data_IF_368845737738
#
_entry.id   IF_368845737738
#
_cell.length_a   1.000
_cell.length_b   1.000
_cell.length_c   1.000
_cell.angle_alpha   90.00
_cell.angle_beta   90.00
_cell.angle_gamma   90.00
#
_symmetry.space_group_name_H-M   'P 1'
#
loop_
_entity.id
_entity.type
_entity.pdbx_description
1 polymer ?
#
# COMPACT_ATOMS: atom_id res chain seq x y z
N UNK A 1 -23.64 12.77 7.32
CA UNK A 1 -22.63 12.92 7.40
C UNK A 1 -21.08 12.38 8.36
N UNK A 2 -19.88 12.30 7.61
CA UNK A 2 -18.76 11.71 8.58
C UNK A 2 -18.86 12.57 9.83
N UNK A 3 -18.95 12.29 11.23
CA UNK A 3 -18.02 13.18 11.92
C UNK A 3 -17.14 13.29 12.01
N UNK A 4 -16.70 14.86 12.03
CA UNK A 4 -15.39 15.14 11.87
C UNK A 4 -14.61 14.61 13.08
N UNK A 5 -13.52 13.61 12.26
CA UNK A 5 -12.20 13.08 13.60
C UNK A 5 -11.72 14.12 14.15
N UNK A 6 -11.05 13.59 15.13
CA UNK A 6 -10.61 14.39 16.43
C UNK A 6 -9.03 14.16 16.87
N UNK A 7 -7.89 14.61 17.07
CA UNK A 7 -6.65 13.63 17.63
C UNK A 7 -6.94 13.82 19.22
N UNK A 8 -6.72 12.39 19.35
CA UNK A 8 -7.04 11.75 21.28
C UNK A 8 -5.03 11.92 21.23
N UNK A 9 -4.62 12.40 22.38
CA UNK A 9 -3.26 12.46 22.93
C UNK A 9 -3.07 11.02 23.81
N UNK A 10 -2.51 10.21 23.10
CA UNK A 10 -1.61 9.49 24.43
C UNK A 10 0.19 9.53 24.80
N UNK A 11 0.27 9.45 26.23
CA UNK A 11 1.48 9.30 26.86
C UNK A 11 2.24 7.83 26.76
N UNK A 12 3.24 7.22 26.30
CA UNK A 12 3.83 6.22 26.55
C UNK A 12 5.19 6.20 27.09
N UNK A 13 5.26 5.14 27.95
CA UNK A 13 7.03 5.26 28.80
C UNK A 13 7.74 4.37 28.38
N UNK A 14 8.90 3.94 28.79
CA UNK A 14 9.28 2.54 28.41
C UNK A 14 9.58 1.91 27.11
N UNK A 15 9.08 2.62 25.77
CA UNK A 15 8.90 1.89 24.76
C UNK A 15 10.70 1.34 24.64
N UNK A 16 10.93 0.17 23.97
CA UNK A 16 11.85 -0.27 24.06
C UNK A 16 12.37 0.21 22.02
N UNK A 17 13.56 0.51 22.36
CA UNK A 17 14.06 1.13 20.70
C UNK A 17 14.20 0.07 20.08
N UNK A 18 14.16 -1.15 20.18
CA UNK A 18 14.03 -2.46 19.08
C UNK A 18 12.56 -2.63 18.57
N UNK A 19 11.48 -2.44 19.40
CA UNK A 19 10.57 -2.28 19.13
C UNK A 19 10.16 -1.97 17.74
N UNK A 20 9.18 -2.55 16.88
CA UNK A 20 8.45 -2.14 15.58
C UNK A 20 7.56 -0.95 15.88
N UNK A 21 6.99 -0.38 15.21
CA UNK A 21 6.34 0.84 15.58
C UNK A 21 4.78 0.17 15.90
N UNK A 22 4.33 -0.89 15.50
CA UNK A 22 3.01 -2.08 15.52
C UNK A 22 3.06 -2.54 17.13
N UNK A 23 4.15 -2.63 17.55
CA UNK A 23 4.37 -3.02 18.86
C UNK A 23 4.04 -1.96 19.71
N UNK A 24 4.95 -1.09 19.85
CA UNK A 24 4.41 0.48 20.18
C UNK A 24 2.48 0.68 20.58
N UNK A 25 2.01 -0.12 19.42
CA UNK A 25 0.51 0.54 19.04
C UNK A 25 -0.26 -0.47 19.92
N UNK A 26 0.46 -1.89 20.28
CA UNK A 26 0.11 -2.79 20.55
C UNK A 26 0.28 -2.32 22.25
N UNK A 27 1.17 -2.09 22.75
CA UNK A 27 1.59 -1.48 24.92
C UNK A 27 0.65 0.28 24.68
N UNK A 28 0.06 0.51 24.01
CA UNK A 28 -0.63 1.22 23.55
C UNK A 28 -1.91 0.83 24.02
N UNK A 29 -2.73 -0.09 23.49
CA UNK A 29 -3.86 -0.70 23.40
C UNK A 29 -3.87 -1.83 24.67
N UNK A 30 -2.53 -2.42 25.06
CA UNK A 30 -2.68 -2.42 26.54
C UNK A 30 -3.47 -1.92 27.63
N UNK A 31 -2.05 -0.83 27.29
CA UNK A 31 -2.89 0.44 28.32
C UNK A 31 -3.79 0.62 28.54
N UNK A 32 -4.65 0.77 27.36
CA UNK A 32 -5.99 1.04 26.83
C UNK A 32 -7.00 0.40 27.66
N UNK A 33 -6.76 -1.08 27.47
CA UNK A 33 -7.54 -1.96 28.29
C UNK A 33 -7.33 -2.35 29.43
N UNK A 34 -6.26 -2.07 30.35
CA UNK A 34 -6.00 -1.92 31.40
C UNK A 34 -6.53 -1.09 32.36
N UNK A 35 -6.73 0.38 31.46
CA UNK A 35 -7.66 1.22 31.75
C UNK A 35 -8.81 1.51 31.46
N UNK A 36 -9.32 0.10 31.52
CA UNK A 36 -10.94 0.03 30.74
C UNK A 36 -11.46 1.51 29.86
N UNK A 37 -10.58 1.33 28.75
CA UNK A 37 -10.45 2.52 27.38
C UNK A 37 -10.54 1.35 26.52
N UNK A 38 -11.28 2.05 25.35
CA UNK A 38 -11.30 1.23 23.86
C UNK A 38 -9.82 1.49 23.80
N UNK A 39 -9.41 0.26 22.53
CA UNK A 39 -8.68 0.38 21.77
C UNK A 39 -8.25 0.60 21.05
N UNK A 40 -7.64 1.82 20.72
CA UNK A 40 -7.14 2.52 19.15
C UNK A 40 -6.93 0.94 17.66
N UNK A 41 -7.99 1.25 16.61
CA UNK A 41 -8.16 0.20 16.15
C UNK A 41 -7.38 0.66 14.94
N UNK A 42 -6.55 -0.31 14.42
CA UNK A 42 -5.64 -0.20 13.05
C UNK A 42 -5.46 -1.75 12.47
N UNK A 43 -5.48 -1.82 11.25
CA UNK A 43 -4.73 -2.97 10.31
C UNK A 43 -3.59 -3.02 10.47
N UNK A 44 -3.11 -4.11 10.87
CA UNK A 44 -2.17 -5.47 10.65
C UNK A 44 -2.36 -6.68 10.28
N UNK A 45 -0.94 -7.43 10.17
CA UNK A 45 -1.21 -9.24 9.50
C UNK A 45 0.03 -9.30 9.51
N UNK A 46 1.10 -9.91 9.00
CA UNK A 46 2.01 -10.09 8.27
C UNK A 46 3.60 -9.60 8.86
N UNK A 47 3.31 -8.13 9.58
CA UNK A 47 4.22 -7.99 10.61
C UNK A 47 5.41 -7.90 9.76
N UNK A 48 5.94 -8.31 8.73
CA UNK A 48 7.06 -8.44 8.05
C UNK A 48 7.12 -7.66 6.23
N UNK A 49 6.17 -6.89 6.43
CA UNK A 49 6.23 -5.83 5.03
C UNK A 49 5.65 -6.19 3.85
N UNK A 50 4.81 -7.59 3.95
CA UNK A 50 4.45 -8.11 2.66
C UNK A 50 2.88 -8.23 2.38
N UNK A 51 2.24 -7.35 3.35
CA UNK A 51 1.02 -7.76 3.17
C UNK A 51 -0.02 -6.70 2.39
N UNK A 52 0.69 -5.24 3.20
CA UNK A 52 0.24 -4.03 2.77
C UNK A 52 -0.66 -3.42 3.69
N UNK A 53 -1.37 -4.33 4.63
CA UNK A 53 -1.73 -3.83 6.12
C UNK A 53 -2.11 -2.50 6.45
N UNK A 54 -0.68 -3.07 7.48
CA UNK A 54 -0.17 -1.50 7.89
C UNK A 54 -0.12 -0.50 7.50
N UNK A 55 -1.51 0.30 7.25
CA UNK A 55 -1.51 1.27 6.12
C UNK A 55 -1.90 2.69 7.04
N UNK A 56 -0.46 3.81 7.85
CA UNK A 56 -0.61 4.60 8.40
C UNK A 56 -0.06 5.75 7.76
N UNK A 57 -0.34 6.94 8.01
CA UNK A 57 0.50 7.98 7.63
C UNK A 57 1.03 8.60 9.57
N UNK A 58 2.51 8.74 9.22
CA UNK A 58 3.12 8.83 10.51
C UNK A 58 4.07 10.25 10.30
N UNK A 59 3.57 11.55 11.77
CA UNK A 59 4.31 12.49 10.63
C UNK A 59 4.18 12.94 9.50
N UNK A 60 2.65 13.01 8.89
CA UNK A 60 2.64 13.14 7.85
C UNK A 60 3.08 12.39 6.32
N UNK A 61 3.71 11.24 6.54
CA UNK A 61 4.50 10.33 5.60
C UNK A 61 3.88 9.00 5.81
N UNK A 62 3.86 8.47 4.42
CA UNK A 62 2.62 6.98 4.35
C UNK A 62 3.56 6.06 4.66
N UNK A 63 3.47 5.21 5.99
CA UNK A 63 4.85 4.46 6.77
C UNK A 63 5.27 5.03 7.42
N UNK A 64 5.74 6.36 7.31
CA UNK A 64 6.45 7.13 8.13
C UNK A 64 7.73 7.66 7.32
N UNK A 65 8.68 8.19 7.50
CA UNK A 65 9.84 9.46 7.01
C UNK A 65 11.01 8.34 6.51
N UNK A 66 11.10 7.28 6.65
CA UNK A 66 12.08 6.52 6.39
C UNK A 66 11.63 5.44 4.42
N UNK A 67 12.54 5.40 3.75
CA UNK A 67 12.00 5.06 2.02
C UNK A 67 12.55 3.62 2.33
N UNK A 68 11.32 2.88 1.49
CA UNK A 68 11.15 1.45 1.37
C UNK A 68 11.01 0.67 2.54
N UNK A 69 10.23 1.05 3.33
CA UNK A 69 10.54 0.98 4.94
C UNK A 69 8.22 0.78 5.11
N UNK A 70 7.73 -0.45 5.56
CA UNK A 70 6.67 -0.66 6.06
C UNK A 70 6.28 0.14 7.12
N UNK A 71 4.84 0.43 7.73
CA UNK A 71 4.77 0.59 9.42
C UNK A 71 5.09 -0.43 10.08
N UNK A 72 5.36 -1.72 9.99
CA UNK A 72 5.63 -2.90 10.82
C UNK A 72 7.05 -3.32 10.73
N UNK A 73 7.63 -2.65 9.78
CA UNK A 73 9.43 -2.52 9.40
C UNK A 73 10.02 -1.15 10.81
N UNK A 74 8.92 -0.21 10.74
CA UNK A 74 9.43 0.96 11.37
C UNK A 74 9.78 0.55 12.89
N UNK A 75 11.11 0.99 13.67
CA UNK A 75 11.79 0.56 14.66
C UNK A 75 11.48 2.37 15.11
N UNK A 76 11.10 2.05 16.47
CA UNK A 76 11.34 2.82 17.83
C UNK A 76 12.25 3.84 17.78
N UNK A 77 13.47 3.22 17.48
CA UNK A 77 14.92 3.87 17.29
C UNK A 77 15.51 5.24 16.42
N UNK A 78 14.20 5.28 15.81
CA UNK A 78 13.78 6.20 14.62
C UNK A 78 13.37 7.39 15.02
N UNK A 79 12.75 7.46 16.28
CA UNK A 79 12.29 8.71 17.49
C UNK A 79 13.01 8.94 18.78
N UNK A 80 12.96 10.23 19.15
CA UNK A 80 13.84 10.29 20.19
C UNK A 80 12.66 11.01 21.46
N UNK A 81 12.77 10.23 22.56
CA UNK A 81 12.52 10.27 24.07
C UNK A 81 12.01 12.08 23.69
N UNK A 82 10.51 12.10 24.32
CA UNK A 82 9.72 12.90 24.13
C UNK A 82 9.47 13.50 23.22
N UNK A 83 9.58 12.73 22.07
CA UNK A 83 8.97 13.26 20.70
C UNK A 83 7.50 12.64 20.59
N UNK A 84 7.03 13.81 20.19
CA UNK A 84 5.45 13.64 20.15
C UNK A 84 5.18 13.41 18.34
N UNK A 85 4.90 11.72 18.23
CA UNK A 85 4.18 11.14 16.69
C UNK A 85 2.96 11.39 16.42
N UNK A 86 2.51 11.86 15.53
CA UNK A 86 1.39 12.41 14.88
C UNK A 86 0.93 11.01 14.14
N UNK A 87 0.05 10.29 14.67
CA UNK A 87 -0.80 8.86 13.51
C UNK A 87 -2.07 8.89 13.07
N UNK A 88 -2.05 9.09 12.07
CA UNK A 88 -3.32 9.16 10.94
C UNK A 88 -3.77 8.31 9.73
N UNK A 89 -4.98 7.42 9.89
CA UNK A 89 -5.47 7.09 8.55
C UNK A 89 -5.42 7.18 7.18
N UNK A 90 -5.19 6.68 6.58
CA UNK A 90 -4.81 7.04 5.17
C UNK A 90 -5.52 8.20 4.62
N UNK A 91 -5.51 9.51 4.20
CA UNK A 91 -6.27 10.73 3.84
C UNK A 91 -6.35 10.30 2.44
N UNK A 92 -7.55 9.85 2.15
CA UNK A 92 -8.11 9.45 0.66
C UNK A 92 -9.46 9.10 0.56
N UNK A 93 -10.12 9.77 0.07
CA UNK A 93 -12.17 9.58 0.01
C UNK A 93 -12.23 8.26 -0.68
N UNK A 94 -11.15 7.73 -1.28
CA UNK A 94 -11.32 5.98 -2.58
C UNK A 94 -11.23 5.47 -1.35
N UNK A 95 -10.73 5.71 0.03
CA UNK A 95 -10.43 4.93 1.47
C UNK A 95 -11.10 5.29 2.17
N UNK A 96 -12.34 5.10 2.18
CA UNK A 96 -13.20 5.89 3.92
C UNK A 96 -12.86 5.28 5.42
N UNK A 97 -12.70 6.40 5.76
CA UNK A 97 -12.33 5.53 7.37
C UNK A 97 -13.74 4.66 7.47
N UNK A 98 -12.84 3.33 8.34
CA UNK A 98 -14.01 2.70 9.01
C UNK A 98 -14.31 3.11 10.63
N UNK A 99 -12.80 3.26 10.90
CA UNK A 99 -12.73 3.41 12.85
C UNK A 99 -11.36 3.76 12.94
N UNK A 100 -11.27 4.46 13.56
CA UNK A 100 -9.71 5.09 14.38
C UNK A 100 -9.02 5.48 13.09
N UNK A 101 -8.02 4.36 13.05
CA UNK A 101 -6.79 4.51 11.79
C UNK A 101 -7.46 3.26 10.67
N UNK A 102 -7.92 2.67 10.64
CA UNK A 102 -8.44 1.62 9.69
C UNK A 102 -9.62 2.30 9.11
N UNK A 103 -8.90 1.54 7.66
CA UNK A 103 -9.46 2.07 6.16
C UNK A 103 -9.77 1.43 5.10
N UNK A 104 -11.49 1.23 4.82
CA UNK A 104 -11.80 0.56 3.59
C UNK A 104 -11.05 0.36 2.89
N UNK A 105 -10.16 -0.69 1.90
CA UNK A 105 -9.28 -0.55 0.93
C UNK A 105 -10.11 -1.55 -0.26
N UNK A 106 -10.97 -1.94 -0.50
CA UNK A 106 -11.55 -2.59 -1.35
C UNK A 106 -11.91 -2.59 -2.47
N UNK A 107 -11.97 -1.02 -2.65
CA UNK A 107 -11.57 -0.05 -3.69
C UNK A 107 -10.64 -1.03 -4.71
N UNK A 108 -9.08 -1.07 -4.11
CA UNK A 108 -8.02 -1.67 -4.64
C UNK A 108 -8.09 -3.61 -4.87
N UNK A 109 -9.26 -3.92 -4.64
CA UNK A 109 -9.71 -5.83 -4.50
C UNK A 109 -10.41 -5.43 -6.18
N UNK A 110 -11.71 -4.10 -6.25
CA UNK A 110 -12.02 -4.01 -7.35
C UNK A 110 -11.11 -3.93 -8.67
N UNK A 111 -10.92 -3.05 -8.14
CA UNK A 111 -9.61 -2.57 -9.28
C UNK A 111 -9.04 -4.44 -9.90
N UNK A 112 -8.31 -5.32 -9.12
CA UNK A 112 -7.61 -5.92 -9.32
C UNK A 112 -8.85 -7.20 -9.81
N UNK A 113 -10.11 -7.50 -9.86
CA UNK A 113 -10.85 -8.13 -9.88
C UNK A 113 -11.34 -7.53 -11.89
N UNK A 114 -11.08 -6.59 -11.65
CA UNK A 114 -11.09 -5.93 -13.61
C UNK A 114 -10.69 -6.35 -14.02
N UNK A 115 -8.91 -6.46 -13.84
CA UNK A 115 -7.97 -6.88 -15.00
C UNK A 115 -6.67 -7.45 -14.26
N UNK A 116 -6.30 -7.94 -12.81
CA UNK A 116 -5.26 -7.63 -12.20
C UNK A 116 -4.73 -9.35 -12.03
N UNK A 117 -5.43 -10.15 -12.98
CA UNK A 117 -5.26 -11.78 -13.06
C UNK A 117 -5.17 -12.39 -14.45
N UNK A 118 -4.59 -13.34 -14.70
CA UNK A 118 -4.17 -14.20 -16.00
C UNK A 118 -5.18 -14.99 -16.01
N UNK A 119 -6.32 -15.49 -16.83
CA UNK A 119 -6.92 -16.70 -17.33
C UNK A 119 -5.81 -17.39 -17.56
N UNK A 120 -7.31 -19.31 -17.58
CA UNK A 120 -6.41 -20.46 -17.59
C UNK A 120 -6.08 -20.56 -19.32
N UNK A 121 -6.80 -19.70 -19.86
CA UNK A 121 -6.26 -19.78 -21.23
C UNK A 121 -4.70 -18.72 -21.70
N UNK A 122 -3.97 -18.99 -21.12
CA UNK A 122 -2.65 -18.60 -21.25
C UNK A 122 -1.67 -18.99 -22.57
N UNK A 123 -2.24 -19.54 -23.69
CA UNK A 123 -2.04 -19.84 -24.60
C UNK A 123 -1.86 -21.43 -25.03
N UNK A 124 -0.51 -21.81 -26.07
CA UNK A 124 0.05 -22.72 -26.25
C UNK A 124 1.44 -23.05 -25.58
N UNK A 125 1.46 -24.30 -25.03
CA UNK A 125 3.01 -24.81 -24.66
C UNK A 125 4.23 -24.51 -25.15
N UNK A 126 5.05 -23.28 -25.19
CA UNK A 126 6.47 -23.31 -25.96
C UNK A 126 7.00 -24.39 -26.44
N UNK A 127 7.72 -24.25 -27.00
CA UNK A 127 8.86 -25.62 -27.68
C UNK A 127 9.61 -25.68 -26.71
N UNK A 128 10.15 -26.50 -26.40
CA UNK A 128 11.36 -26.86 -25.67
C UNK A 128 12.94 -26.17 -25.99
N UNK A 129 12.80 -26.01 -27.15
CA UNK A 129 14.27 -24.89 -27.23
C UNK A 129 13.66 -23.41 -27.70
N UNK A 130 12.28 -23.16 -27.10
CA UNK A 130 12.05 -21.53 -27.34
C UNK A 130 12.85 -20.95 -25.99
N UNK A 131 13.51 -19.77 -26.72
CA UNK A 131 14.22 -18.75 -25.97
C UNK A 131 13.41 -18.55 -24.73
N UNK A 132 13.79 -18.63 -23.26
CA UNK A 132 13.05 -17.81 -21.93
C UNK A 132 13.04 -16.29 -22.67
N UNK A 133 12.03 -15.95 -21.56
CA UNK A 133 12.05 -14.34 -21.36
C UNK A 133 13.37 -14.11 -21.34
N UNK A 134 14.37 -12.89 -21.65
CA UNK A 134 15.27 -12.32 -21.35
C UNK A 134 15.10 -11.32 -20.11
N UNK A 135 16.68 -12.34 -19.44
CA UNK A 135 16.42 -11.74 -17.63
C UNK A 135 16.40 -10.30 -17.58
N UNK A 136 16.42 -9.28 -18.02
CA UNK A 136 16.42 -8.01 -17.82
C UNK A 136 14.67 -7.40 -18.14
N UNK A 137 14.05 -8.00 -19.05
CA UNK A 137 12.63 -7.88 -18.90
C UNK A 137 11.65 -9.03 -17.92
N UNK A 138 12.22 -9.89 -17.55
CA UNK A 138 12.02 -10.54 -16.03
C UNK A 138 12.11 -9.58 -15.17
N UNK A 139 13.18 -9.51 -14.66
CA UNK A 139 13.19 -8.58 -13.82
C UNK A 139 12.49 -7.68 -13.40
N UNK A 140 12.34 -6.34 -14.46
CA UNK A 140 11.55 -5.11 -14.92
C UNK A 140 10.25 -5.83 -14.27
N UNK A 141 9.36 -7.07 -14.97
CA UNK A 141 8.24 -7.62 -14.63
C UNK A 141 8.37 -7.61 -13.08
N UNK A 142 9.12 -7.90 -12.38
CA UNK A 142 9.18 -8.63 -11.09
C UNK A 142 9.19 -7.25 -9.56
N UNK A 143 10.11 -6.34 -10.44
CA UNK A 143 9.61 -5.39 -9.83
C UNK A 143 8.48 -4.76 -9.35
N UNK A 144 8.18 -4.60 -11.07
CA UNK A 144 6.69 -3.72 -10.90
C UNK A 144 5.81 -5.04 -9.73
N UNK A 145 6.09 -6.10 -9.72
CA UNK A 145 5.60 -7.09 -9.13
C UNK A 145 5.53 -7.02 -7.72
N UNK A 146 6.73 -6.37 -7.26
CA UNK A 146 6.71 -5.84 -5.78
C UNK A 146 5.44 -5.39 -4.84
N UNK A 147 4.61 -4.41 -6.08
CA UNK A 147 3.76 -3.74 -5.60
C UNK A 147 2.73 -4.86 -4.50
N UNK A 148 2.90 -4.49 -2.80
CA UNK A 148 2.27 -5.17 -1.76
C UNK A 148 0.46 -4.60 -1.77
N UNK A 149 0.36 -3.61 -2.66
CA UNK A 149 -1.39 -2.69 -2.36
C UNK A 149 -1.68 -2.20 -1.27
N UNK A 150 -0.76 -1.64 -0.54
CA UNK A 150 -0.97 -0.89 0.56
C UNK A 150 -1.78 0.48 0.86
N UNK A 151 -1.90 1.11 -0.38
CA UNK A 151 -2.51 2.65 -0.87
C UNK A 151 -1.49 3.97 -0.23
N UNK A 152 0.04 3.41 -0.04
CA UNK A 152 0.59 4.83 0.09
C UNK A 152 0.95 5.51 -1.27
N UNK A 153 1.04 5.00 -2.02
CA UNK A 153 0.84 6.01 -3.15
C UNK A 153 -0.05 6.57 -3.86
N UNK A 154 -1.51 6.16 -3.30
CA UNK A 154 -2.82 7.09 -2.93
C UNK A 154 -2.39 7.86 -2.11
N UNK A 155 -2.45 7.63 -0.83
CA UNK A 155 -2.10 8.60 -0.12
C UNK A 155 -1.37 9.59 0.03
N UNK A 156 -0.20 9.70 -0.63
CA UNK A 156 0.63 10.37 -1.27
C UNK A 156 0.59 11.36 -2.21
N UNK A 157 -0.37 10.86 -3.16
CA UNK A 157 -0.83 11.54 -4.25
C UNK A 157 -1.86 12.53 -3.84
N UNK A 158 -1.52 14.12 -4.47
CA UNK A 158 -2.51 15.09 -4.29
C UNK A 158 -3.70 15.12 -4.61
N UNK A 159 -3.72 14.34 -6.04
CA UNK A 159 -4.84 13.94 -6.65
C UNK A 159 -5.12 12.78 -6.02
N UNK A 160 -5.35 11.95 -5.13
CA UNK A 160 -5.44 10.23 -4.71
C UNK A 160 -5.49 9.24 -6.03
N UNK A 161 -5.01 9.80 -6.73
CA UNK A 161 -4.48 8.76 -8.11
C UNK A 161 -3.80 6.80 -7.62
N UNK A 162 -4.81 6.21 -8.42
CA UNK A 162 -4.01 5.03 -8.05
C UNK A 162 -3.25 4.89 -9.23
N UNK A 163 -3.00 5.06 -9.95
CA UNK A 163 -1.79 4.98 -11.31
C UNK A 163 -0.81 4.18 -10.97
N UNK A 164 -0.03 4.53 -9.64
CA UNK A 164 0.87 3.42 -9.39
C UNK A 164 0.65 2.11 -9.35
N UNK A 165 -0.27 1.70 -8.56
CA UNK A 165 -0.70 0.36 -8.04
C UNK A 165 -1.53 -0.15 -9.50
N UNK A 166 -2.07 0.72 -10.61
CA UNK A 166 -2.92 0.34 -11.78
C UNK A 166 -1.71 -0.38 -12.37
N UNK A 167 -0.72 0.28 -12.32
CA UNK A 167 0.57 0.40 -13.60
C UNK A 167 1.46 -0.64 -12.97
N UNK A 168 1.67 -1.00 -12.08
CA UNK A 168 2.60 -2.36 -11.68
C UNK A 168 2.13 -3.02 -11.85
N UNK A 169 1.00 -3.64 -11.68
CA UNK A 169 0.03 -4.82 -12.04
C UNK A 169 -0.06 -4.94 -13.70
N UNK A 170 -0.21 -3.83 -14.27
CA UNK A 170 -0.33 -3.63 -15.81
C UNK A 170 1.19 -4.12 -17.15
N UNK A 171 2.00 -3.42 -15.54
CA UNK A 171 3.26 -3.78 -16.26
C UNK A 171 4.24 -4.89 -16.03
N UNK A 172 3.57 -5.49 -14.47
CA UNK A 172 4.28 -6.87 -14.68
C UNK A 172 3.57 -7.97 -15.47
N UNK A 173 2.28 -8.13 -15.94
CA UNK A 173 1.58 -8.91 -17.41
C UNK A 173 1.63 -8.97 -18.56
N UNK A 174 1.96 -7.36 -18.79
CA UNK A 174 2.05 -7.19 -20.08
C UNK A 174 3.60 -7.33 -20.43
N UNK A 175 5.08 -7.65 -19.76
CA UNK A 175 6.34 -8.25 -19.79
C UNK A 175 6.01 -9.65 -19.66
N UNK A 176 5.47 -10.66 -19.23
CA UNK A 176 5.16 -11.95 -18.76
C UNK A 176 4.83 -11.94 -20.10
N UNK A 177 4.97 -13.63 -20.56
CA UNK A 177 3.75 -14.63 -21.63
C UNK A 177 2.28 -14.33 -20.68
N UNK A 178 2.40 -14.88 -19.50
CA UNK A 178 1.32 -15.26 -19.16
C UNK A 178 0.04 -14.43 -18.99
N UNK A 179 0.65 -12.74 -19.55
CA UNK A 179 -0.42 -12.14 -18.89
C UNK A 179 -0.57 -11.35 -20.77
N UNK A 180 -0.22 -12.12 -21.88
CA UNK A 180 -0.49 -11.44 -23.01
C UNK A 180 -2.24 -11.23 -23.78
N UNK A 181 -2.85 -12.58 -23.23
CA UNK A 181 -3.86 -12.60 -23.93
C UNK A 181 -4.99 -11.44 -23.01
N UNK A 182 -4.69 -10.90 -22.51
CA UNK A 182 -5.38 -10.29 -21.49
C UNK A 182 -5.47 -9.07 -21.53
N UNK A 183 -3.91 -8.53 -22.54
CA UNK A 183 -3.38 -7.52 -21.86
C UNK A 183 -3.92 -6.13 -22.63
N UNK A 184 -4.46 -6.32 -23.55
CA UNK A 184 -5.37 -4.61 -23.63
C UNK A 184 -6.87 -4.43 -23.45
N UNK A 185 -7.40 -6.00 -23.20
CA UNK A 185 -8.60 -6.02 -21.98
C UNK A 185 -8.18 -5.30 -20.49
N UNK A 186 -6.95 -5.32 -20.21
CA UNK A 186 -6.62 -5.45 -18.81
C UNK A 186 -6.76 -3.80 -18.72
N UNK A 187 -5.94 -3.55 -19.41
CA UNK A 187 -5.27 -1.77 -19.52
C UNK A 187 -6.88 -0.89 -19.24
N UNK A 188 -7.71 -1.48 -20.30
CA UNK A 188 -8.91 -0.48 -19.97
C UNK A 188 -10.08 -1.03 -19.02
N UNK A 189 -9.64 -2.28 -18.49
CA UNK A 189 -10.80 -2.45 -17.78
C UNK A 189 -10.20 -1.91 -15.94
N UNK A 190 -8.98 -2.15 -15.84
CA UNK A 190 -8.51 -1.87 -14.68
C UNK A 190 -9.02 -0.25 -14.70
N UNK A 191 -8.18 0.05 -15.29
CA UNK A 191 -8.43 2.51 -15.58
C UNK A 191 -10.18 2.70 -15.62
N UNK A 192 -10.83 1.89 -16.50
CA UNK A 192 -12.03 2.71 -16.30
C UNK A 192 -12.79 2.30 -14.80
N UNK A 193 -12.21 1.16 -14.25
CA UNK A 193 -12.70 0.58 -12.57
C UNK A 193 -12.24 1.44 -12.16
N UNK A 194 -10.79 2.29 -12.21
CA UNK A 194 -10.01 2.71 -11.15
C UNK A 194 -11.19 4.32 -11.13
N UNK A 195 -11.46 5.25 -12.54
CA UNK A 195 -12.02 5.94 -12.60
C UNK A 195 -13.57 6.20 -12.10
N UNK A 196 -14.12 4.69 -12.21
CA UNK A 196 -16.01 4.49 -11.69
C UNK A 196 -15.38 4.43 -10.03
N UNK A 197 -14.37 4.00 -9.53
CA UNK A 197 -14.30 3.92 -7.73
C UNK A 197 -13.73 5.51 -6.98
N UNK A 198 -13.77 6.68 -8.06
CA UNK A 198 -13.55 8.16 -8.10
C UNK A 198 -11.61 8.51 -7.50
N UNK A 199 -11.07 7.31 -7.72
CA UNK A 199 -9.58 7.90 -7.61
C UNK A 199 -9.25 8.82 -8.43
N UNK A 200 -8.68 9.78 -8.48
CA UNK A 200 -8.22 11.18 -9.22
C UNK A 200 -7.30 10.95 -10.47
N UNK A 201 -7.10 11.75 -11.47
CA UNK A 201 -6.21 11.36 -12.20
C UNK A 201 -4.68 11.70 -11.82
N UNK A 202 -3.70 11.04 -12.75
CA UNK A 202 -2.11 11.39 -12.60
C UNK A 202 -1.99 12.36 -13.02
N UNK A 203 -1.00 13.29 -12.46
CA UNK A 203 -0.15 14.57 -12.85
C UNK A 203 0.98 13.92 -13.26
N UNK A 204 1.73 12.53 -12.87
CA UNK A 204 3.09 12.75 -12.61
C UNK A 204 3.99 13.36 -11.98
N UNK A 205 3.89 13.72 -10.82
CA UNK A 205 4.15 14.46 -9.91
C UNK A 205 5.53 13.99 -8.78
N UNK A 206 5.02 11.99 -9.51
CA UNK A 206 6.16 11.23 -8.85
C UNK A 206 5.86 10.78 -6.94
N UNK A 207 5.51 11.46 -5.82
CA UNK A 207 4.97 11.55 -5.35
C UNK A 207 5.13 10.06 -4.37
N UNK A 208 4.37 9.30 -5.41
CA UNK A 208 4.06 7.99 -5.27
C UNK A 208 4.98 6.90 -5.11
N UNK A 209 6.32 7.19 -6.16
CA UNK A 209 7.26 6.18 -6.25
C UNK A 209 8.11 6.67 -4.81
N UNK A 210 8.22 8.41 -4.34
CA UNK A 210 9.28 8.41 -3.18
C UNK A 210 8.40 7.62 -1.74
N UNK A 211 6.95 7.71 -1.79
CA UNK A 211 6.65 6.65 -0.87
C UNK A 211 5.92 5.77 -0.94
N UNK A 212 7.02 4.69 -1.40
CA UNK A 212 6.47 3.46 -1.90
C UNK A 212 7.79 2.92 -1.35
N UNK A 213 6.69 1.86 -0.53
CA UNK A 213 8.00 0.84 0.52
C UNK A 213 8.36 -0.05 -0.21
N UNK A 214 7.96 -0.65 -1.82
CA UNK A 214 8.61 -1.54 -2.28
C UNK A 214 9.32 -0.86 -3.98
N UNK A 215 9.47 0.29 -3.76
CA UNK A 215 10.38 0.95 -4.79
C UNK A 215 9.84 0.93 -6.07
N UNK A 216 8.65 0.63 -5.90
CA UNK A 216 7.61 0.83 -7.83
C UNK A 216 8.01 1.93 -8.24
N UNK A 217 8.43 1.39 -9.72
CA UNK A 217 7.99 3.14 -10.35
C UNK A 217 7.49 3.15 -11.19
N UNK A 218 7.04 3.85 -11.15
CA UNK A 218 5.57 4.39 -12.96
C UNK A 218 6.24 5.29 -14.05
N UNK A 219 7.51 4.62 -14.14
CA UNK A 219 8.17 4.90 -15.36
C UNK A 219 8.28 3.51 -15.90
N UNK A 220 8.08 2.04 -15.35
CA UNK A 220 8.40 0.86 -15.97
C UNK A 220 7.01 0.66 -16.43
#
# INVERSE_FOLDING_TARGET
PQEKGAFETYQLEGISTESSFLEMLDVLNEKLVKERKEPVVFDHDCREGICGMCSLYINGHPHGKDQEVTTCQLHMRRFNDGDTITIEPWRSAAFPVIRDLMVDRSAFDKIMQAGGYTSVNTGGIPDANAIPIPKPVADEAMDAASCIGCGACVAACKNGSAMLFVSAKVSQLALLPQGKVEAAKRVKAMIAKMDELGFGNCTNTRACEAECPKAVSISN
#
